data_IF_502456820512
#
_entry.id   IF_502456820512
#
_cell.length_a   1.000
_cell.length_b   1.000
_cell.length_c   1.000
_cell.angle_alpha   90.00
_cell.angle_beta   90.00
_cell.angle_gamma   90.00
#
_symmetry.space_group_name_H-M   'P 1'
#
loop_
_entity.id
_entity.type
_entity.pdbx_description
1 polymer ?
#
# COMPACT_ATOMS: atom_id res chain seq x y z
N UNK A 1 -2.30 28.17 43.84
CA UNK A 1 -2.50 26.38 43.66
C UNK A 1 -3.31 26.09 43.04
N UNK A 2 -2.84 25.19 41.76
CA UNK A 2 -3.89 24.70 40.74
C UNK A 2 -3.44 23.36 41.07
N UNK A 3 -4.79 22.50 41.38
CA UNK A 3 -4.90 21.33 41.47
C UNK A 3 -4.23 20.67 39.77
N UNK A 4 -3.27 20.27 40.26
CA UNK A 4 -2.66 18.55 39.15
C UNK A 4 -3.67 17.45 38.37
N UNK A 5 -5.01 18.00 38.20
CA UNK A 5 -5.48 16.77 37.70
C UNK A 5 -5.01 15.64 37.02
N UNK A 6 -4.54 14.52 37.66
CA UNK A 6 -3.96 13.41 36.49
C UNK A 6 -4.76 13.16 35.76
N UNK A 7 -4.96 12.68 34.38
CA UNK A 7 -5.27 12.01 33.29
C UNK A 7 -5.32 10.52 34.00
N UNK A 8 -6.38 10.16 33.53
CA UNK A 8 -6.88 8.39 33.84
C UNK A 8 -4.96 7.54 33.47
N UNK A 9 -4.63 7.25 34.68
CA UNK A 9 -3.48 6.39 34.79
C UNK A 9 -4.23 5.16 34.39
N UNK A 10 -3.99 4.78 33.27
CA UNK A 10 -4.08 3.60 32.36
C UNK A 10 -3.25 2.40 33.29
N UNK A 11 -3.41 1.57 34.30
CA UNK A 11 -2.54 0.77 34.83
C UNK A 11 -1.93 0.04 33.33
N UNK A 12 -1.51 -0.01 32.40
CA UNK A 12 -0.57 -0.41 31.81
C UNK A 12 0.99 -0.87 32.69
N UNK A 13 0.80 -2.18 32.22
CA UNK A 13 2.11 -2.58 32.54
C UNK A 13 2.66 -2.51 30.79
N UNK A 14 3.72 -1.53 30.92
CA UNK A 14 3.95 -1.50 29.14
C UNK A 14 3.33 -0.11 28.44
N UNK A 15 4.19 0.89 28.61
CA UNK A 15 4.28 2.26 27.43
C UNK A 15 4.85 1.78 25.84
N UNK A 16 3.81 1.43 25.43
CA UNK A 16 4.15 2.13 23.89
C UNK A 16 3.00 2.64 23.41
N UNK A 17 2.76 3.72 23.11
CA UNK A 17 2.06 3.83 22.31
C UNK A 17 2.34 4.02 20.79
N UNK A 18 1.79 2.88 20.16
CA UNK A 18 1.72 2.48 18.97
C UNK A 18 0.92 1.72 18.30
N UNK A 19 -0.67 2.42 17.90
CA UNK A 19 -1.67 1.98 17.16
C UNK A 19 -1.50 0.72 16.00
N UNK A 20 -0.29 -0.12 16.14
CA UNK A 20 0.13 -0.91 15.83
C UNK A 20 0.26 -2.17 16.70
N UNK A 21 -0.83 -3.21 16.06
CA UNK A 21 -0.64 -4.40 16.28
C UNK A 21 0.09 -5.54 16.77
N UNK A 22 0.47 -6.56 17.35
CA UNK A 22 1.53 -6.78 17.52
C UNK A 22 2.47 -7.87 16.76
N UNK A 23 1.11 -8.12 15.80
CA UNK A 23 1.74 -8.22 13.76
C UNK A 23 2.52 -7.03 13.44
N UNK A 24 1.49 -5.74 13.17
CA UNK A 24 2.39 -5.13 12.46
C UNK A 24 3.70 -4.12 13.23
N UNK A 25 3.45 -4.31 14.78
CA UNK A 25 5.03 -4.21 15.56
C UNK A 25 6.27 -5.13 15.17
N UNK A 26 5.99 -6.01 14.76
CA UNK A 26 6.76 -6.83 14.36
C UNK A 26 7.05 -7.01 12.91
N UNK A 27 6.11 -6.69 11.90
CA UNK A 27 6.83 -6.11 10.58
C UNK A 27 7.18 -4.89 10.85
N UNK A 28 7.26 -4.15 11.57
CA UNK A 28 8.17 -3.00 11.58
C UNK A 28 9.51 -3.05 11.70
N UNK A 29 9.74 -4.27 12.39
CA UNK A 29 11.16 -4.81 13.20
C UNK A 29 11.69 -5.72 11.81
N UNK A 30 11.15 -6.26 11.35
CA UNK A 30 11.67 -7.19 10.03
C UNK A 30 12.17 -6.56 8.76
N UNK A 31 11.41 -5.48 9.06
CA UNK A 31 11.61 -4.37 7.47
C UNK A 31 13.07 -4.03 7.31
N UNK A 32 14.41 -3.68 8.43
CA UNK A 32 15.14 -3.60 7.79
C UNK A 32 16.11 -5.04 7.92
N UNK A 33 15.80 -5.84 7.91
CA UNK A 33 16.44 -7.15 7.46
C UNK A 33 15.68 -6.87 6.04
N UNK A 34 14.76 -6.91 6.00
CA UNK A 34 14.51 -7.07 4.46
C UNK A 34 14.94 -5.98 3.52
N UNK A 35 14.99 -4.86 4.54
CA UNK A 35 15.61 -3.67 3.39
C UNK A 35 17.35 -3.84 3.51
N UNK A 36 17.94 -4.66 4.11
CA UNK A 36 19.59 -4.56 4.12
C UNK A 36 19.16 -5.86 2.92
N UNK A 37 18.33 -6.90 3.23
CA UNK A 37 18.36 -8.27 2.00
C UNK A 37 18.28 -7.06 0.60
N UNK A 38 17.28 -6.48 0.35
CA UNK A 38 17.26 -5.74 -1.33
C UNK A 38 18.45 -5.21 -1.46
N UNK A 39 19.04 -4.25 -0.64
CA UNK A 39 20.68 -3.34 -0.62
C UNK A 39 21.58 -4.13 -1.45
N UNK A 40 21.44 -5.56 -0.67
CA UNK A 40 22.39 -6.75 -1.18
C UNK A 40 22.08 -6.78 -3.02
N UNK A 41 21.12 -6.68 -3.60
CA UNK A 41 21.14 -6.86 -4.57
C UNK A 41 21.63 -6.32 -5.74
N UNK A 42 21.99 -7.13 -7.00
CA UNK A 42 22.49 -6.64 -8.05
C UNK A 42 21.65 -4.88 -8.67
N UNK A 43 22.91 -4.04 -8.93
CA UNK A 43 21.95 -2.41 -9.55
C UNK A 43 20.94 -2.77 -10.40
N UNK A 44 21.16 -3.38 -11.62
CA UNK A 44 20.43 -3.99 -12.71
C UNK A 44 19.17 -4.16 -12.03
N UNK A 45 19.09 -5.31 -11.14
CA UNK A 45 17.34 -5.70 -10.96
C UNK A 45 16.92 -4.86 -9.68
N UNK A 46 18.08 -4.03 -9.30
CA UNK A 46 16.84 -2.85 -8.27
C UNK A 46 16.48 -1.73 -9.30
N UNK A 47 17.08 -1.78 -10.25
CA UNK A 47 16.59 -0.76 -10.89
C UNK A 47 15.67 -1.07 -11.84
N UNK A 48 14.97 -2.56 -12.23
CA UNK A 48 13.75 -2.92 -13.19
C UNK A 48 12.57 -3.29 -12.32
N UNK A 49 13.33 -3.69 -10.95
CA UNK A 49 12.02 -3.08 -9.24
C UNK A 49 11.81 -1.76 -8.81
N UNK A 50 12.23 -1.24 -8.81
CA UNK A 50 12.50 0.21 -9.01
C UNK A 50 11.34 0.94 -10.13
N UNK A 51 11.99 0.16 -11.35
CA UNK A 51 10.65 0.84 -12.89
C UNK A 51 9.18 0.27 -12.49
N UNK A 52 9.17 -1.20 -11.88
CA UNK A 52 8.32 -1.86 -11.84
C UNK A 52 6.91 -1.46 -10.67
N UNK A 53 7.79 -0.98 -9.30
CA UNK A 53 7.15 -0.09 -8.53
C UNK A 53 6.97 1.15 -8.78
N UNK A 54 6.90 1.85 -10.16
CA UNK A 54 6.54 2.83 -10.52
C UNK A 54 7.38 3.97 -9.85
N UNK A 55 8.51 3.94 -9.54
CA UNK A 55 9.69 5.41 -8.93
C UNK A 55 10.37 5.69 -10.04
N UNK A 56 9.98 5.38 -11.54
CA UNK A 56 11.08 6.59 -12.57
C UNK A 56 10.36 7.32 -13.15
N UNK A 57 10.37 8.46 -12.74
CA UNK A 57 9.99 9.59 -14.13
C UNK A 57 10.93 8.72 -15.54
N UNK A 58 9.82 8.66 -16.82
CA UNK A 58 10.19 7.73 -17.47
C UNK A 58 10.78 8.96 -18.56
N UNK A 59 12.22 8.90 -19.03
CA UNK A 59 12.46 9.36 -20.09
C UNK A 59 12.62 8.33 -21.22
N UNK A 60 11.56 9.77 -22.26
CA UNK A 60 11.52 9.27 -23.55
C UNK A 60 11.96 7.92 -24.94
N UNK A 61 11.32 7.17 -24.80
CA UNK A 61 11.67 6.27 -25.85
C UNK A 61 10.79 6.17 -27.75
N UNK A 62 12.58 7.41 -28.35
CA UNK A 62 12.08 7.78 -29.43
C UNK A 62 11.59 6.02 -30.67
N UNK A 63 10.82 6.50 -31.52
CA UNK A 63 10.65 6.77 -32.96
C UNK A 63 10.16 4.79 -33.18
N UNK A 64 9.21 4.77 -34.13
CA UNK A 64 8.86 3.60 -35.29
C UNK A 64 7.70 3.98 -36.18
N UNK A 65 9.07 4.55 -37.41
CA UNK A 65 7.81 4.70 -38.56
C UNK A 65 7.53 3.07 -39.20
N UNK A 66 6.79 2.83 -39.57
CA UNK A 66 6.93 1.76 -40.89
C UNK A 66 5.77 1.79 -41.59
N UNK A 67 5.62 2.30 -42.71
CA UNK A 67 4.45 2.18 -43.78
C UNK A 67 4.04 0.77 -44.23
N UNK A 68 3.23 0.17 -44.30
CA UNK A 68 1.92 -0.72 -44.77
C UNK A 68 0.60 -1.09 -44.34
N UNK A 69 -0.38 -0.64 -43.54
CA UNK A 69 -1.56 -1.14 -42.72
C UNK A 69 -2.93 0.26 -43.32
N UNK A 70 -2.91 -0.49 -44.41
CA UNK A 70 -4.30 0.43 -44.94
C UNK A 70 -5.73 -0.11 -44.54
N UNK A 71 -5.91 0.73 -43.49
CA UNK A 71 -7.31 0.12 -43.27
C UNK A 71 -7.61 1.11 -41.64
N UNK A 72 -7.29 2.31 -41.72
CA UNK A 72 -7.24 3.04 -40.62
C UNK A 72 -7.68 4.18 -41.14
N UNK A 73 -9.42 4.35 -41.07
CA UNK A 73 -10.05 6.07 -41.08
C UNK A 73 -8.80 7.26 -39.98
N UNK A 74 -8.03 7.67 -40.58
CA UNK A 74 -7.33 8.85 -39.97
C UNK A 74 -7.32 9.90 -40.50
N UNK A 75 -8.41 10.84 -39.29
CA UNK A 75 -8.29 12.28 -39.68
C UNK A 75 -6.78 12.85 -39.67
N UNK A 76 -6.56 13.04 -40.99
CA UNK A 76 -4.67 13.77 -41.11
C UNK A 76 -4.31 14.73 -40.33
N UNK A 77 -5.20 15.34 -39.39
CA UNK A 77 -4.73 16.57 -38.27
C UNK A 77 -4.35 16.38 -36.63
N UNK A 78 -4.88 14.69 -36.55
CA UNK A 78 -4.74 14.44 -35.05
C UNK A 78 -3.90 13.01 -34.47
N UNK A 79 -2.34 13.01 -35.43
CA UNK A 79 -2.11 11.61 -35.67
C UNK A 79 -2.53 10.87 -34.29
N UNK A 80 -2.88 9.57 -34.79
CA UNK A 80 -3.47 8.58 -34.26
C UNK A 80 -2.51 8.28 -32.89
N UNK A 81 -3.38 8.67 -31.85
CA UNK A 81 -3.00 8.11 -29.82
C UNK A 81 -3.16 6.88 -29.74
N UNK A 82 -3.22 5.66 -30.51
CA UNK A 82 -3.14 4.46 -29.81
C UNK A 82 -2.40 4.86 -28.41
N UNK A 83 -3.02 4.06 -27.42
CA UNK A 83 -2.50 3.47 -26.33
C UNK A 83 -1.29 2.82 -26.33
N UNK A 84 -0.09 3.32 -26.71
CA UNK A 84 1.33 2.18 -26.72
C UNK A 84 0.75 1.30 -25.92
N UNK A 85 0.44 0.29 -26.10
CA UNK A 85 0.69 -1.06 -25.01
C UNK A 85 2.09 -1.70 -24.85
N UNK A 86 2.19 -0.97 -23.54
CA UNK A 86 3.01 -1.30 -22.86
C UNK A 86 4.02 -2.91 -23.06
N UNK A 87 5.09 -2.64 -24.31
CA UNK A 87 5.37 -4.27 -24.58
C UNK A 87 5.93 -5.30 -23.71
N UNK A 88 5.30 -6.24 -23.64
CA UNK A 88 5.44 -7.01 -22.48
C UNK A 88 6.36 -6.93 -22.25
N UNK A 89 7.39 -6.92 -20.91
CA UNK A 89 8.73 -6.84 -20.58
C UNK A 89 9.42 -7.85 -21.02
N UNK A 90 10.41 -7.30 -21.50
CA UNK A 90 11.57 -7.84 -22.33
C UNK A 90 12.11 -9.71 -21.57
N UNK A 91 12.49 -10.42 -22.17
CA UNK A 91 12.74 -11.73 -21.99
C UNK A 91 13.96 -11.89 -20.79
N UNK A 92 14.65 -10.75 -20.77
CA UNK A 92 15.76 -10.71 -19.81
C UNK A 92 15.21 -10.21 -18.36
N UNK A 93 13.90 -9.26 -18.39
CA UNK A 93 13.50 -8.99 -17.36
C UNK A 93 12.53 -10.08 -16.51
N UNK A 94 11.73 -10.57 -17.34
CA UNK A 94 11.21 -12.18 -17.03
C UNK A 94 12.44 -13.01 -16.17
N UNK A 95 13.46 -13.60 -16.66
CA UNK A 95 14.80 -14.07 -15.98
C UNK A 95 15.31 -13.05 -14.40
N UNK A 96 15.00 -12.03 -15.19
CA UNK A 96 15.61 -11.49 -13.34
C UNK A 96 14.60 -11.35 -12.43
N UNK A 97 13.26 -11.18 -12.74
CA UNK A 97 12.57 -11.12 -11.67
C UNK A 97 12.55 -12.86 -10.82
N UNK A 98 12.38 -14.18 -12.03
CA UNK A 98 12.63 -15.22 -11.60
C UNK A 98 13.81 -15.15 -10.52
N UNK A 99 15.37 -15.30 -10.98
CA UNK A 99 16.49 -14.69 -10.41
C UNK A 99 16.24 -14.60 -9.02
N UNK A 100 15.52 -13.11 -8.95
CA UNK A 100 15.06 -12.46 -7.65
C UNK A 100 14.06 -13.14 -6.99
N UNK A 101 13.17 -13.72 -7.00
CA UNK A 101 12.50 -14.63 -6.45
C UNK A 101 13.39 -15.70 -5.87
N UNK A 102 14.00 -16.40 -6.80
CA UNK A 102 14.62 -17.64 -6.47
C UNK A 102 15.74 -17.29 -4.88
N UNK A 103 16.26 -15.73 -5.04
CA UNK A 103 17.08 -15.74 -4.05
C UNK A 103 16.11 -15.48 -2.97
N UNK A 104 14.60 -14.33 -2.73
CA UNK A 104 14.18 -14.36 -2.13
C UNK A 104 13.92 -15.46 -0.87
N UNK A 105 13.20 -16.57 -1.91
CA UNK A 105 13.15 -18.39 -1.16
C UNK A 105 14.53 -18.97 -0.16
N UNK A 106 15.47 -18.70 -1.44
CA UNK A 106 16.62 -19.04 -0.32
C UNK A 106 17.26 -18.35 0.99
N UNK A 107 16.74 -17.08 1.02
CA UNK A 107 16.68 -16.21 2.37
C UNK A 107 15.89 -16.82 3.42
N UNK A 108 15.00 -16.77 3.08
CA UNK A 108 13.42 -17.27 3.60
C UNK A 108 13.82 -18.20 4.17
N UNK A 109 14.51 -19.47 3.59
CA UNK A 109 14.81 -20.56 3.91
C UNK A 109 15.78 -20.69 5.18
N UNK A 110 17.11 -19.75 4.83
CA UNK A 110 17.86 -19.78 6.15
C UNK A 110 17.38 -19.11 7.35
N UNK A 111 16.58 -17.95 6.95
CA UNK A 111 15.87 -17.22 8.08
C UNK A 111 14.79 -18.79 8.99
N UNK A 112 13.96 -19.66 8.10
CA UNK A 112 13.49 -20.15 8.72
C UNK A 112 14.60 -21.63 9.60
N UNK A 113 15.60 -21.88 8.98
CA UNK A 113 16.60 -22.71 10.01
C UNK A 113 16.70 -22.21 11.24
N UNK A 114 17.07 -20.56 11.04
CA UNK A 114 17.54 -20.19 12.34
C UNK A 114 16.52 -19.90 13.30
N UNK A 115 15.54 -20.52 12.88
CA UNK A 115 14.29 -19.39 13.41
C UNK A 115 14.13 -21.09 15.04
N UNK A 116 14.04 -20.35 16.63
CA UNK A 116 14.15 -21.10 17.02
C UNK A 116 12.23 -21.65 17.31
N UNK A 117 11.61 -21.27 16.94
CA UNK A 117 10.23 -21.02 16.98
C UNK A 117 9.52 -20.53 15.83
N UNK A 118 8.56 -21.48 15.35
CA UNK A 118 7.31 -21.39 14.40
C UNK A 118 6.55 -19.59 14.22
N UNK A 119 6.60 -18.60 16.06
CA UNK A 119 6.19 -18.01 15.62
C UNK A 119 7.14 -17.09 16.53
N UNK A 120 8.79 -17.22 15.94
CA UNK A 120 9.78 -16.05 16.28
C UNK A 120 10.14 -15.05 14.82
N UNK A 121 10.61 -14.16 15.42
CA UNK A 121 10.57 -12.83 14.41
C UNK A 121 11.89 -13.27 12.98
N UNK A 122 12.26 -14.49 13.02
CA UNK A 122 12.95 -14.95 12.19
C UNK A 122 11.55 -15.74 11.04
N UNK A 123 11.32 -16.60 11.83
CA UNK A 123 9.29 -16.98 11.21
C UNK A 123 8.84 -16.00 10.42
N UNK A 124 7.92 -14.88 11.23
CA UNK A 124 7.54 -14.02 9.86
C UNK A 124 8.27 -13.32 8.64
N UNK A 125 9.59 -12.94 9.07
CA UNK A 125 10.51 -12.82 8.50
C UNK A 125 10.44 -13.46 6.93
N UNK A 126 10.47 -14.88 7.33
CA UNK A 126 10.95 -15.83 6.09
C UNK A 126 9.10 -15.64 5.15
N UNK A 127 8.22 -15.74 6.47
CA UNK A 127 6.84 -15.96 5.31
C UNK A 127 7.06 -14.52 4.80
N UNK A 128 7.26 -13.15 5.24
CA UNK A 128 7.11 -12.17 4.09
C UNK A 128 7.98 -12.33 3.14
N UNK A 129 9.33 -12.58 3.39
CA UNK A 129 10.34 -13.29 1.93
C UNK A 129 9.67 -13.99 1.05
N UNK A 130 9.02 -15.05 1.48
CA UNK A 130 7.86 -15.75 0.57
C UNK A 130 7.04 -15.42 -0.38
N UNK A 131 6.52 -14.32 0.81
CA UNK A 131 5.24 -13.64 -0.07
C UNK A 131 5.78 -12.63 -1.18
N UNK A 132 6.82 -12.41 -0.93
CA UNK A 132 7.22 -11.40 -1.98
C UNK A 132 7.72 -11.93 -3.31
N UNK A 133 8.48 -13.31 -2.77
CA UNK A 133 9.43 -13.83 -3.91
C UNK A 133 7.62 -14.70 -4.71
N UNK A 134 6.65 -14.74 -4.29
CA UNK A 134 5.20 -15.25 -4.96
C UNK A 134 4.79 -14.40 -6.15
N UNK A 135 4.81 -13.21 -5.40
CA UNK A 135 4.68 -11.64 -6.04
C UNK A 135 5.63 -11.53 -7.52
N UNK A 136 6.91 -11.77 -7.32
CA UNK A 136 7.64 -11.61 -8.39
C UNK A 136 7.63 -12.71 -9.55
N UNK A 137 7.40 -13.67 -8.96
CA UNK A 137 6.57 -14.95 -9.54
C UNK A 137 5.73 -15.00 -10.38
N UNK A 138 4.28 -14.15 -10.06
CA UNK A 138 3.54 -13.96 -10.71
C UNK A 138 3.27 -12.98 -11.80
N UNK A 139 3.95 -11.76 -11.25
CA UNK A 139 4.20 -10.81 -12.04
C UNK A 139 5.11 -11.03 -13.64
N UNK A 140 6.40 -11.69 -13.45
CA UNK A 140 7.19 -12.62 -14.23
C UNK A 140 6.06 -13.38 -15.12
N UNK A 141 5.30 -14.61 -14.99
CA UNK A 141 3.97 -15.22 -15.72
C UNK A 141 3.29 -14.20 -16.15
N UNK A 142 2.21 -13.64 -15.72
CA UNK A 142 1.59 -11.97 -15.77
C UNK A 142 2.26 -11.19 -16.94
N UNK A 143 3.57 -10.78 -16.99
CA UNK A 143 4.37 -10.33 -18.20
C UNK A 143 4.79 -11.63 -19.49
N UNK A 144 5.08 -13.16 -18.84
CA UNK A 144 4.71 -13.68 -19.85
C UNK A 144 3.63 -14.05 -20.37
N UNK A 145 2.37 -14.07 -20.31
CA UNK A 145 1.10 -13.64 -20.99
C UNK A 145 0.55 -12.72 -21.88
N UNK A 146 1.31 -11.70 -21.34
CA UNK A 146 1.70 -10.51 -21.86
C UNK A 146 -0.05 -9.63 -21.27
N UNK A 147 -0.24 -9.87 -20.12
CA UNK A 147 -0.94 -9.46 -19.19
C UNK A 147 -0.52 -8.39 -18.72
N UNK A 148 -0.96 -7.06 -19.18
CA UNK A 148 -0.03 -5.59 -18.96
C UNK A 148 -0.82 -5.33 -17.50
N UNK A 149 -0.10 -5.19 -16.64
CA UNK A 149 -1.17 -4.47 -15.23
C UNK A 149 -1.94 -3.92 -15.67
N UNK A 150 -3.10 -3.72 -15.09
CA UNK A 150 -4.03 -2.80 -15.16
C UNK A 150 -3.48 -1.25 -15.03
N UNK A 151 -3.31 -0.39 -15.93
CA UNK A 151 -3.34 0.91 -15.93
C UNK A 151 -4.17 1.75 -15.29
N UNK A 152 -3.62 1.53 -14.28
CA UNK A 152 -5.33 2.18 -13.30
C UNK A 152 -5.32 3.86 -13.45
N UNK A 153 -6.15 3.82 -14.39
CA UNK A 153 -7.05 5.17 -14.33
C UNK A 153 -8.13 4.46 -13.64
N UNK A 154 -8.48 3.50 -12.32
CA UNK A 154 -9.25 3.07 -11.89
C UNK A 154 -9.80 4.08 -10.77
N UNK A 155 -11.10 4.39 -11.20
CA UNK A 155 -11.55 5.04 -9.95
C UNK A 155 -12.09 3.99 -9.10
N UNK A 156 -11.70 4.41 -8.06
CA UNK A 156 -11.77 3.90 -6.96
C UNK A 156 -12.97 4.01 -6.46
N UNK A 157 -13.75 2.76 -6.19
CA UNK A 157 -15.06 3.12 -5.60
C UNK A 157 -14.64 3.72 -4.30
N UNK A 158 -16.01 4.45 -3.88
CA UNK A 158 -15.92 5.17 -2.33
C UNK A 158 -15.76 4.49 -1.73
N UNK A 159 -14.95 4.37 -0.71
CA UNK A 159 -14.69 3.72 0.63
C UNK A 159 -15.47 3.76 1.68
N UNK A 160 -15.92 3.39 2.57
CA UNK A 160 -16.83 3.89 3.72
C UNK A 160 -16.17 3.26 4.68
N UNK A 161 -15.39 3.76 5.89
CA UNK A 161 -15.40 3.06 7.40
C UNK A 161 -16.62 4.08 8.58
N UNK A 162 -16.78 3.01 9.47
CA UNK A 162 -17.86 3.43 10.67
C UNK A 162 -16.82 3.59 11.41
N UNK A 163 -16.54 4.58 12.40
CA UNK A 163 -16.00 5.02 13.94
C UNK A 163 -16.79 4.94 14.89
N UNK A 164 -16.73 4.49 16.40
CA UNK A 164 -17.30 4.73 17.09
C UNK A 164 -16.60 6.40 17.63
N UNK A 165 -17.08 7.24 18.47
CA UNK A 165 -16.39 8.48 18.76
C UNK A 165 -17.05 8.28 20.45
N UNK A 166 -15.91 9.15 21.12
CA UNK A 166 -16.31 9.24 22.54
C UNK A 166 -16.02 10.82 22.57
N UNK A 167 -16.76 11.32 23.26
CA UNK A 167 -17.16 13.06 23.48
C UNK A 167 -16.03 13.12 24.98
N UNK A 168 -14.99 13.75 24.34
CA UNK A 168 -14.30 14.37 25.37
C UNK A 168 -15.23 15.97 25.60
N UNK A 169 -15.44 15.82 27.34
CA UNK A 169 -16.03 17.13 27.81
C UNK A 169 -15.01 18.44 27.98
N UNK A 170 -13.42 18.00 28.08
CA UNK A 170 -12.51 19.01 28.05
C UNK A 170 -12.48 19.41 26.99
N UNK A 171 -11.69 18.62 26.08
CA UNK A 171 -11.17 19.18 24.87
C UNK A 171 -12.44 19.43 23.57
N UNK A 172 -13.54 19.35 24.95
CA UNK A 172 -14.80 19.66 24.02
C UNK A 172 -15.05 18.89 22.37
N UNK A 173 -14.15 17.69 21.97
CA UNK A 173 -13.91 17.20 20.58
C UNK A 173 -14.72 15.81 20.49
N UNK A 174 -15.14 15.14 19.83
CA UNK A 174 -15.18 13.68 19.35
C UNK A 174 -14.31 12.85 18.80
N UNK A 175 -13.60 12.49 19.76
CA UNK A 175 -12.39 11.42 19.62
C UNK A 175 -12.62 9.90 18.94
N UNK A 176 -12.21 9.60 17.82
CA UNK A 176 -12.40 8.11 17.56
C UNK A 176 -11.68 7.22 18.43
N UNK A 177 -12.81 6.42 18.99
CA UNK A 177 -12.41 5.08 19.23
C UNK A 177 -12.61 3.50 18.77
N UNK A 178 -11.35 3.31 17.73
CA UNK A 178 -11.98 2.34 16.88
C UNK A 178 -12.66 2.99 15.68
N UNK A 179 -11.95 1.92 14.42
CA UNK A 179 -12.90 2.20 13.32
C UNK A 179 -13.11 0.66 12.16
N UNK A 180 -13.85 0.69 11.93
CA UNK A 180 -14.34 -0.86 11.12
C UNK A 180 -15.20 -0.43 9.40
N UNK A 181 -14.51 -1.31 8.49
CA UNK A 181 -14.97 -0.87 7.42
C UNK A 181 -16.53 -2.12 7.25
N UNK A 182 -16.96 -2.74 8.27
CA UNK A 182 -18.18 -3.55 8.94
C UNK A 182 -19.07 -2.53 9.43
N UNK A 183 -20.07 -2.03 9.25
CA UNK A 183 -20.86 -1.26 10.04
C UNK A 183 -21.18 -1.98 11.12
N UNK A 184 -21.73 -3.33 11.22
CA UNK A 184 -22.46 -3.98 12.32
C UNK A 184 -21.00 -4.40 13.67
N UNK A 185 -19.73 -4.57 12.78
CA UNK A 185 -18.52 -4.95 13.90
C UNK A 185 -18.33 -3.21 14.52
N UNK A 186 -18.48 -2.18 14.35
CA UNK A 186 -18.63 -0.92 14.70
C UNK A 186 -19.70 -0.60 15.66
N UNK A 187 -20.76 -0.78 15.11
CA UNK A 187 -21.82 -0.95 16.04
C UNK A 187 -21.98 -1.83 17.14
N UNK A 188 -21.29 -3.16 17.29
CA UNK A 188 -21.14 -4.06 18.23
C UNK A 188 -19.44 -3.45 19.20
N UNK A 189 -19.01 -2.50 18.68
CA UNK A 189 -17.67 -2.09 19.26
C UNK A 189 -18.15 -1.10 20.60
N UNK A 190 -19.56 -0.17 19.89
CA UNK A 190 -20.03 0.71 20.36
C UNK A 190 -20.44 0.29 21.49
N UNK A 191 -21.70 -0.45 21.65
CA UNK A 191 -22.36 -1.19 22.69
C UNK A 191 -21.39 -1.92 23.55
N UNK A 192 -20.61 -2.47 23.48
CA UNK A 192 -19.23 -2.88 24.11
C UNK A 192 -18.80 -1.74 25.03
N UNK A 193 -18.60 -0.75 24.60
CA UNK A 193 -17.54 0.10 25.36
C UNK A 193 -18.77 1.10 25.73
N UNK A 194 -19.97 1.00 25.75
CA UNK A 194 -20.87 1.55 26.49
C UNK A 194 -21.40 0.73 28.00
N UNK A 195 -21.03 -0.48 27.57
CA UNK A 195 -21.01 -1.41 28.63
C UNK A 195 -19.80 -1.56 29.95
N UNK A 196 -18.77 -1.23 28.76
CA UNK A 196 -17.79 -1.17 29.82
C UNK A 196 -17.17 -0.18 30.37
N UNK A 197 -16.82 0.76 30.14
CA UNK A 197 -16.70 2.22 30.49
C UNK A 197 -18.23 3.20 30.56
N UNK A 198 -18.96 2.94 31.03
CA UNK A 198 -20.52 3.90 31.05
C UNK A 198 -20.09 5.55 31.43
N UNK A 199 -19.59 5.65 32.55
CA UNK A 199 -18.52 7.28 32.97
C UNK A 199 -17.56 7.66 32.84
N UNK A 200 -17.19 8.19 32.76
CA UNK A 200 -15.71 8.87 33.28
C UNK A 200 -15.10 8.89 34.92
N UNK A 201 -13.97 9.09 34.82
CA UNK A 201 -13.34 8.99 36.50
C UNK A 201 -13.65 9.75 37.18
N UNK A 202 -14.39 10.85 36.82
CA UNK A 202 -15.55 12.35 37.63
C UNK A 202 -16.75 11.50 38.13
N UNK A 203 -17.16 10.33 37.24
CA UNK A 203 -18.58 9.85 37.23
C UNK A 203 -19.70 10.28 36.53
N UNK A 204 -19.00 11.44 35.54
CA UNK A 204 -19.95 11.88 34.52
C UNK A 204 -20.04 11.01 33.38
N UNK A 205 -21.54 10.76 33.28
CA UNK A 205 -21.71 9.74 31.89
C UNK A 205 -21.27 10.33 30.41
N UNK A 206 -20.26 9.35 30.02
CA UNK A 206 -20.19 9.42 28.75
C UNK A 206 -20.54 9.79 27.35
N UNK A 207 -21.03 10.27 26.38
CA UNK A 207 -21.06 10.75 25.63
C UNK A 207 -20.45 9.82 24.24
N UNK A 208 -21.58 9.18 23.36
CA UNK A 208 -21.13 8.16 22.30
C UNK A 208 -21.75 8.61 21.16
N UNK A 209 -21.21 8.14 20.21
CA UNK A 209 -21.94 8.05 18.73
C UNK A 209 -20.93 6.80 17.78
N UNK A 210 -22.00 7.25 16.61
CA UNK A 210 -21.22 6.25 15.59
C UNK A 210 -21.46 7.20 14.07
N UNK A 211 -20.19 7.04 13.99
CA UNK A 211 -19.65 8.31 12.90
C UNK A 211 -19.50 7.68 11.26
N UNK A 212 -20.64 7.95 10.27
CA UNK A 212 -19.96 7.22 8.39
C UNK A 212 -18.36 8.18 7.94
N UNK A 213 -17.60 7.62 8.18
CA UNK A 213 -16.52 8.33 7.44
C UNK A 213 -16.65 7.51 5.68
N UNK A 214 -16.51 8.81 5.10
CA UNK A 214 -16.60 8.41 3.22
C UNK A 214 -15.52 8.49 2.49
N UNK A 215 -14.66 8.19 2.00
CA UNK A 215 -13.59 8.63 1.29
C UNK A 215 -13.61 8.44 -0.28
N UNK A 216 -13.59 9.25 -0.82
CA UNK A 216 -14.11 9.93 -2.33
C UNK A 216 -12.36 10.01 -3.05
N UNK A 217 -11.68 9.69 -3.94
CA UNK A 217 -10.23 9.71 -4.82
C UNK A 217 -11.08 10.32 -6.08
N UNK A 218 -10.30 11.40 -6.44
CA UNK A 218 -10.64 12.30 -7.23
C UNK A 218 -9.29 12.31 -8.26
N UNK A 219 -9.36 11.37 -9.47
CA UNK A 219 -8.25 11.48 -10.22
C UNK A 219 -8.22 12.73 -11.15
N UNK A 220 -6.75 13.36 -10.65
CA UNK A 220 -6.41 14.69 -11.49
C UNK A 220 -6.26 14.13 -12.83
N UNK A 221 -6.71 15.01 -14.07
CA UNK A 221 -6.48 14.33 -15.20
C UNK A 221 -4.87 14.61 -15.52
N UNK A 222 -4.32 13.91 -16.14
CA UNK A 222 -2.73 14.47 -16.41
C UNK A 222 -2.41 15.54 -17.54
N UNK A 223 -2.11 16.76 -17.31
CA UNK A 223 -1.99 17.73 -18.23
C UNK A 223 -1.84 16.89 -19.42
N UNK A 224 -2.61 17.52 -20.75
CA UNK A 224 -2.25 17.38 -22.07
C UNK A 224 -0.34 17.83 -22.44
N UNK A 225 -0.17 16.96 -22.59
CA UNK A 225 1.58 18.13 -22.92
C UNK A 225 0.95 18.74 -24.11
N UNK A 226 2.18 20.24 -24.08
CA UNK A 226 2.04 21.13 -24.68
C UNK A 226 2.24 20.79 -25.99
N UNK A 227 1.34 21.17 -26.84
CA UNK A 227 1.99 20.85 -28.05
C UNK A 227 3.14 21.53 -28.82
N UNK A 228 4.29 21.03 -29.32
CA UNK A 228 5.25 21.31 -29.42
C UNK A 228 4.91 22.31 -30.60
N UNK A 229 6.18 23.36 -30.31
CA UNK A 229 5.91 24.63 -31.30
C UNK A 229 5.86 23.57 -32.90
N UNK A 230 5.04 24.24 -33.70
CA UNK A 230 5.11 23.88 -35.47
C UNK A 230 6.65 24.79 -35.64
N UNK A 231 7.57 23.77 -36.01
CA UNK A 231 8.78 24.73 -36.81
C UNK A 231 8.07 25.07 -38.32
N UNK A 232 8.37 26.57 -38.44
CA UNK A 232 8.01 27.44 -39.08
C UNK A 232 9.07 27.18 -40.32
N UNK A 233 8.62 26.77 -41.37
CA UNK A 233 9.48 26.57 -42.99
C UNK A 233 9.62 28.08 -43.38
#
# INVERSE_FOLDING_TARGET
>A
MLPRYGAPQHNTPGGLSLTATPEEARLHRARPIVEAVLAAMPAPALAVARQLLGTTEAAGAAGCAMPGFVGCDCDHVTGCQHPATAAPPAPADRAVLRWVAATLDGRAAVLKDLSSSDYGEESFAARELTEQADRLRRLADDAAAGVQPPTTNEAHPAEHTWAAELHDPIANEWVPFGSSNVRDTAVHGLARARKVAPLWNDGTPTKRRLVRATTTYTVEPEPAAPAAPEEQR
#
